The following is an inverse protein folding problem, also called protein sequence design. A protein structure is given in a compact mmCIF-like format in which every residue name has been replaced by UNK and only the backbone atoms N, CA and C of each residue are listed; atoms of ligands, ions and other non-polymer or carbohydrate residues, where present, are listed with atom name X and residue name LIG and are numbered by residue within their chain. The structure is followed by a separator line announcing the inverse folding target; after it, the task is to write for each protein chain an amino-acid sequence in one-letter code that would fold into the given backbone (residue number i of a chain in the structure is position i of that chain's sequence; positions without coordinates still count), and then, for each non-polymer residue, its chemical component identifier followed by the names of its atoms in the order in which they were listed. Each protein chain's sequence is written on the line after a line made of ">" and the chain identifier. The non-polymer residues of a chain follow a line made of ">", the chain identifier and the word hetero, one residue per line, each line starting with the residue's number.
data_IF_104017411962
#
_entry.id   IF_104017411962
#
_cell.length_a   1.000
_cell.length_b   1.000
_cell.length_c   1.000
_cell.angle_alpha   90.00
_cell.angle_beta   90.00
_cell.angle_gamma   90.00
#
_symmetry.space_group_name_H-M   'P 1'
#
loop_
_entity.id
_entity.type
_entity.pdbx_description
1 polymer ?
#
# COMPACT_ATOMS: atom_id res chain seq x y z
N UNK A 1 1.18 -43.32 38.01
CA UNK A 1 1.31 -41.72 37.61
C UNK A 1 -0.12 -40.78 37.50
N UNK A 2 -1.13 -41.41 38.07
CA UNK A 2 -2.01 -40.29 38.76
C UNK A 2 -2.04 -39.51 39.80
N UNK A 3 -1.43 -40.01 40.69
CA UNK A 3 -1.13 -39.32 41.92
C UNK A 3 0.15 -37.78 41.74
N UNK A 4 1.23 -37.91 41.00
CA UNK A 4 1.96 -37.01 40.54
C UNK A 4 1.84 -35.92 40.13
N UNK A 5 0.82 -35.87 39.30
CA UNK A 5 -0.07 -34.92 38.68
C UNK A 5 -0.99 -34.17 39.16
N UNK A 6 -1.83 -34.74 40.22
CA UNK A 6 -2.88 -34.24 40.96
C UNK A 6 -1.54 -33.78 42.39
N UNK A 7 -0.62 -33.78 43.28
CA UNK A 7 0.15 -33.08 43.58
C UNK A 7 0.71 -32.15 43.29
N UNK A 8 0.78 -32.21 41.72
CA UNK A 8 1.94 -31.05 41.49
C UNK A 8 0.68 -29.71 40.52
N UNK A 9 -0.51 -30.35 40.80
CA UNK A 9 -1.55 -30.15 39.50
C UNK A 9 -1.41 -28.00 40.04
N UNK A 10 -1.28 -27.66 41.27
CA UNK A 10 -1.02 -25.73 41.24
C UNK A 10 -0.12 -25.51 40.80
N UNK A 11 1.33 -26.32 41.12
CA UNK A 11 2.02 -25.96 40.15
C UNK A 11 1.97 -25.97 38.62
N UNK A 12 1.43 -26.63 38.18
CA UNK A 12 1.04 -27.10 36.38
C UNK A 12 0.33 -25.57 36.01
N UNK A 13 -0.66 -25.62 36.67
CA UNK A 13 -2.23 -24.56 36.81
C UNK A 13 -1.22 -22.62 36.77
N UNK A 14 -0.45 -22.34 37.45
CA UNK A 14 0.59 -21.63 37.58
C UNK A 14 1.37 -21.18 36.97
N UNK A 15 2.42 -22.29 35.99
CA UNK A 15 2.62 -22.16 35.06
C UNK A 15 2.24 -22.11 33.77
N UNK A 16 1.22 -23.00 33.79
CA UNK A 16 0.42 -22.28 32.38
C UNK A 16 -0.01 -20.72 32.03
N UNK A 17 -0.41 -20.73 33.53
CA UNK A 17 -1.52 -19.13 33.62
C UNK A 17 -0.46 -17.84 33.07
N UNK A 18 1.15 -18.43 33.67
CA UNK A 18 2.07 -17.54 33.31
C UNK A 18 2.62 -17.22 31.99
N UNK A 19 2.91 -18.65 31.21
CA UNK A 19 2.73 -18.91 29.69
C UNK A 19 2.11 -17.82 29.40
N UNK A 20 0.38 -18.17 29.74
CA UNK A 20 -0.59 -17.69 28.89
C UNK A 20 -0.82 -15.98 29.23
N UNK A 21 -0.14 -15.61 30.28
CA UNK A 21 0.05 -14.28 30.72
C UNK A 21 1.71 -13.34 29.52
N UNK A 22 2.17 -14.34 29.68
CA UNK A 22 4.13 -13.72 28.98
C UNK A 22 3.19 -13.54 27.34
N UNK A 23 2.20 -14.90 26.56
CA UNK A 23 2.50 -15.11 25.15
C UNK A 23 1.15 -14.05 25.07
N UNK A 24 0.00 -13.33 26.00
CA UNK A 24 -0.73 -12.41 25.70
C UNK A 24 -0.27 -11.24 25.75
N UNK A 25 0.77 -11.06 26.88
CA UNK A 25 1.42 -9.69 26.51
C UNK A 25 2.58 -9.36 25.75
N UNK A 26 2.50 -10.42 24.95
CA UNK A 26 3.78 -10.32 24.19
C UNK A 26 3.26 -10.20 22.44
N UNK A 27 1.89 -10.64 22.57
CA UNK A 27 1.01 -10.73 21.46
C UNK A 27 0.36 -9.15 21.70
N UNK A 28 -0.24 -8.47 22.38
CA UNK A 28 -0.53 -7.18 22.64
C UNK A 28 0.55 -6.52 22.53
N UNK A 29 1.89 -6.54 22.53
CA UNK A 29 3.06 -5.95 22.78
C UNK A 29 3.29 -5.40 21.20
N UNK A 30 3.42 -6.77 20.55
CA UNK A 30 3.19 -6.55 18.97
C UNK A 30 2.45 -6.15 18.07
N UNK A 31 0.93 -6.16 18.87
CA UNK A 31 -0.21 -5.59 18.34
C UNK A 31 -0.45 -4.06 18.33
N UNK A 32 0.34 -3.69 19.46
CA UNK A 32 0.55 -1.91 19.93
C UNK A 32 1.89 -1.62 19.69
N UNK A 33 2.85 -2.21 18.94
CA UNK A 33 4.29 -1.56 18.66
C UNK A 33 4.21 -0.70 17.74
N UNK A 34 4.14 0.91 17.81
CA UNK A 34 4.63 1.88 16.63
C UNK A 34 5.92 1.79 15.90
N UNK A 35 5.68 1.69 14.37
CA UNK A 35 6.68 1.76 13.46
C UNK A 35 7.30 2.88 13.76
N UNK A 36 8.49 3.29 13.82
CA UNK A 36 9.37 4.47 13.29
C UNK A 36 8.70 5.57 12.55
N UNK A 37 8.59 4.99 11.42
CA UNK A 37 8.20 5.82 10.50
C UNK A 37 6.72 5.08 9.91
N UNK A 38 5.55 5.07 9.91
CA UNK A 38 4.68 4.15 9.25
C UNK A 38 4.67 4.80 7.42
N UNK A 39 4.48 3.49 6.79
CA UNK A 39 4.71 3.39 5.27
C UNK A 39 3.25 4.16 4.52
N UNK A 40 2.57 4.37 5.69
CA UNK A 40 1.43 5.19 4.86
C UNK A 40 1.19 6.41 5.44
N UNK A 41 1.17 6.62 6.50
CA UNK A 41 0.84 8.33 6.88
C UNK A 41 2.26 9.12 7.06
N UNK A 42 3.44 8.00 6.99
CA UNK A 42 4.77 8.87 7.39
C UNK A 42 4.83 9.07 8.70
N UNK A 43 3.96 8.39 9.74
CA UNK A 43 4.04 9.40 11.06
C UNK A 43 3.52 10.41 11.59
N UNK A 44 3.14 11.21 10.45
CA UNK A 44 2.19 12.22 10.77
C UNK A 44 3.19 13.60 9.43
N UNK A 45 4.04 13.23 9.20
CA UNK A 45 4.99 13.71 8.03
C UNK A 45 4.97 13.04 6.98
N UNK A 46 4.06 12.59 6.22
CA UNK A 46 3.51 12.16 4.69
C UNK A 46 3.73 12.92 4.32
N UNK A 47 4.42 12.36 2.49
CA UNK A 47 4.49 13.52 1.85
C UNK A 47 2.65 13.47 1.03
N UNK A 48 2.94 14.24 0.04
CA UNK A 48 1.98 14.85 -0.46
C UNK A 48 2.05 14.14 -1.96
N UNK A 49 0.98 13.16 -2.29
CA UNK A 49 1.50 12.79 -4.12
C UNK A 49 -0.11 13.52 -5.11
N UNK A 50 0.46 13.77 -6.15
CA UNK A 50 -0.19 14.29 -7.09
C UNK A 50 -0.97 12.81 -8.03
N UNK A 51 -0.26 11.32 -8.00
CA UNK A 51 -1.38 10.40 -8.86
C UNK A 51 -1.48 9.84 -7.11
N UNK A 52 -2.19 8.44 -7.63
CA UNK A 52 -2.60 7.64 -6.51
C UNK A 52 -1.03 6.67 -6.35
N UNK A 53 -1.02 6.51 -4.99
CA UNK A 53 0.08 5.67 -4.46
C UNK A 53 0.01 4.16 -4.47
N UNK A 54 0.34 3.30 -5.12
CA UNK A 54 0.75 1.95 -4.86
C UNK A 54 1.50 1.75 -3.47
N UNK A 55 1.03 0.59 -2.76
CA UNK A 55 1.30 0.45 -1.49
C UNK A 55 1.55 -1.13 -1.21
N UNK A 56 2.56 -1.89 -1.02
CA UNK A 56 2.90 -3.11 0.01
C UNK A 56 2.65 -3.42 1.09
N UNK A 57 1.46 -3.98 1.31
CA UNK A 57 1.17 -4.23 2.66
C UNK A 57 2.17 -4.88 3.42
N UNK A 58 2.61 -5.66 2.58
CA UNK A 58 4.13 -7.21 3.60
C UNK A 58 5.33 -6.40 3.66
N UNK A 59 5.94 -5.54 2.71
CA UNK A 59 7.10 -5.13 2.60
C UNK A 59 6.96 -4.00 3.06
N UNK A 60 5.75 -2.60 3.20
CA UNK A 60 5.39 -0.94 3.55
C UNK A 60 6.00 -0.27 2.44
N UNK A 61 6.61 -1.26 1.11
CA UNK A 61 7.05 0.09 0.66
C UNK A 61 5.94 0.55 -0.57
N UNK A 62 6.12 1.66 -0.87
CA UNK A 62 5.07 2.40 -1.52
C UNK A 62 5.83 3.29 -2.86
N UNK A 63 5.46 4.05 -3.96
CA UNK A 63 5.70 4.43 -5.02
C UNK A 63 4.27 5.26 -5.15
N UNK A 64 4.62 6.29 -5.49
CA UNK A 64 3.77 6.80 -6.53
C UNK A 64 3.66 6.60 -8.18
N UNK A 65 2.51 6.21 -8.64
CA UNK A 65 2.30 5.76 -10.07
C UNK A 65 1.90 7.04 -10.86
N UNK A 66 2.84 8.52 -10.53
CA UNK A 66 2.75 9.61 -11.56
C UNK A 66 3.06 9.56 -13.06
N UNK A 67 2.09 9.80 -13.98
CA UNK A 67 1.93 9.80 -15.55
C UNK A 67 2.21 11.19 -15.79
N UNK A 68 1.88 11.80 -15.10
CA UNK A 68 1.98 13.48 -15.66
C UNK A 68 3.31 14.29 -15.36
N UNK A 69 3.37 15.30 -15.77
CA UNK A 69 4.86 15.81 -14.97
C UNK A 69 4.43 16.85 -14.22
N UNK A 70 4.83 16.81 -13.16
CA UNK A 70 4.41 18.22 -11.82
C UNK A 70 5.03 19.68 -12.50
N UNK A 71 4.36 20.47 -11.89
CA UNK A 71 4.44 21.96 -12.32
C UNK A 71 5.33 22.41 -11.60
N UNK A 72 6.70 21.83 -11.63
CA UNK A 72 8.02 22.52 -11.43
C UNK A 72 8.28 23.82 -11.78
N UNK A 73 9.24 25.04 -11.19
CA UNK A 73 9.45 24.70 -9.81
C UNK A 73 8.12 25.57 -8.74
N UNK A 74 6.63 25.19 -9.26
CA UNK A 74 5.84 26.33 -8.94
C UNK A 74 5.24 25.43 -7.88
N UNK A 75 4.95 24.03 -8.03
CA UNK A 75 4.20 23.04 -7.27
C UNK A 75 4.67 22.04 -8.09
N UNK A 76 5.10 21.24 -7.03
CA UNK A 76 5.69 19.79 -6.75
C UNK A 76 4.58 18.97 -7.10
N UNK A 77 3.09 19.06 -6.67
CA UNK A 77 1.89 17.96 -6.15
C UNK A 77 1.13 18.56 -7.20
N UNK A 78 1.02 19.63 -8.44
CA UNK A 78 0.35 20.19 -9.10
C UNK A 78 0.16 19.21 -10.31
N UNK A 79 -0.27 19.09 -11.65
CA UNK A 79 -0.38 19.08 -12.95
C UNK A 79 0.18 20.06 -13.76
N UNK A 80 1.51 20.13 -14.39
CA UNK A 80 2.05 20.90 -14.89
C UNK A 80 0.92 21.26 -16.45
N UNK A 81 0.48 22.25 -16.88
CA UNK A 81 -0.62 22.51 -17.70
C UNK A 81 0.58 21.79 -19.48
N UNK A 82 1.28 21.78 -19.03
CA UNK A 82 2.08 21.09 -20.35
C UNK A 82 3.12 20.18 -20.16
N UNK A 83 2.55 19.46 -21.07
CA UNK A 83 3.27 17.56 -20.55
C UNK A 83 3.73 17.20 -21.91
N UNK A 84 5.34 16.33 -21.49
CA UNK A 84 6.15 15.94 -22.06
C UNK A 84 5.85 14.24 -22.93
N UNK A 85 5.50 14.40 -23.94
CA UNK A 85 5.67 12.72 -24.73
C UNK A 85 6.47 12.27 -25.26
N UNK A 86 6.78 11.30 -25.56
CA UNK A 86 7.21 11.02 -26.80
C UNK A 86 8.68 9.98 -25.50
N UNK A 87 8.23 10.26 -24.15
CA UNK A 87 8.96 9.37 -23.24
C UNK A 87 8.81 7.95 -22.86
N UNK A 88 9.72 6.87 -22.32
CA UNK A 88 9.08 6.16 -21.73
C UNK A 88 10.01 5.55 -20.91
N UNK A 89 9.66 5.14 -19.64
CA UNK A 89 10.34 5.21 -18.76
C UNK A 89 10.08 4.24 -17.59
N UNK A 90 10.62 3.55 -17.08
CA UNK A 90 10.47 2.71 -16.15
C UNK A 90 10.38 3.39 -14.65
N UNK A 91 9.10 3.30 -13.80
CA UNK A 91 8.89 3.45 -12.37
C UNK A 91 9.14 2.13 -11.29
N UNK A 92 10.10 3.03 -10.05
CA UNK A 92 9.66 2.28 -9.04
C UNK A 92 8.07 1.70 -8.45
N UNK A 93 7.47 0.50 -8.20
CA UNK A 93 6.58 0.63 -7.81
C UNK A 93 5.69 -0.46 -6.75
N UNK A 94 6.34 0.08 -5.70
CA UNK A 94 6.03 -0.65 -3.98
C UNK A 94 7.14 -2.47 -4.36
N UNK A 95 8.10 -1.76 -4.84
CA UNK A 95 9.11 -3.03 -4.77
C UNK A 95 8.88 -3.58 -6.08
N UNK A 96 8.31 -3.31 -6.90
CA UNK A 96 7.90 -3.82 -8.76
C UNK A 96 8.67 -2.39 -9.50
N UNK A 97 8.93 -2.81 -10.50
CA UNK A 97 9.32 -2.31 -12.04
C UNK A 97 7.99 -2.19 -12.92
N UNK A 98 7.34 -0.65 -12.49
CA UNK A 98 5.94 -0.51 -13.30
C UNK A 98 6.98 0.38 -14.53
N UNK A 99 5.96 0.62 -15.60
CA UNK A 99 6.20 0.91 -16.87
C UNK A 99 5.20 2.04 -17.65
N UNK A 100 6.01 3.34 -17.79
CA UNK A 100 5.21 4.45 -17.59
C UNK A 100 5.65 5.08 -19.50
N UNK A 101 4.42 5.23 -19.71
CA UNK A 101 4.22 5.68 -20.96
C UNK A 101 3.55 7.33 -21.35
N UNK A 102 4.65 8.06 -21.39
CA UNK A 102 3.83 9.22 -21.67
C UNK A 102 2.80 9.91 -23.39
N UNK A 103 3.07 8.68 -23.94
CA UNK A 103 2.37 9.00 -25.27
C UNK A 103 0.70 8.32 -25.27
N UNK A 104 1.18 6.72 -24.21
CA UNK A 104 -0.37 6.14 -24.12
C UNK A 104 -0.72 6.98 -22.58
N UNK A 105 -0.20 7.98 -22.12
CA UNK A 105 -0.71 8.09 -20.65
C UNK A 105 -0.94 7.04 -19.80
N UNK A 106 -0.05 6.16 -19.68
CA UNK A 106 -0.43 5.18 -19.12
C UNK A 106 0.93 4.31 -18.13
N UNK A 107 0.63 4.25 -16.94
CA UNK A 107 1.90 3.36 -16.21
C UNK A 107 0.71 2.14 -15.64
N UNK A 108 2.16 1.00 -15.76
CA UNK A 108 1.93 -0.17 -15.68
C UNK A 108 2.73 -1.11 -15.08
N UNK A 109 2.17 -2.21 -14.20
CA UNK A 109 2.91 -2.97 -12.79
C UNK A 109 2.07 -3.93 -13.04
N UNK A 110 2.72 -4.91 -13.09
CA UNK A 110 2.51 -6.79 -13.10
C UNK A 110 3.13 -6.85 -11.54
N UNK A 111 2.03 -7.37 -10.61
CA UNK A 111 1.88 -7.93 -9.57
C UNK A 111 1.72 -9.42 -8.71
N UNK A 112 2.25 -9.98 -8.36
CA UNK A 112 1.79 -11.06 -7.68
C UNK A 112 0.46 -11.09 -7.33
N UNK A 113 -0.45 -12.24 -7.10
CA UNK A 113 -1.92 -12.42 -6.97
C UNK A 113 -1.55 -12.93 -5.87
N UNK A 114 -0.67 -13.51 -5.31
CA UNK A 114 -0.52 -14.37 -4.05
C UNK A 114 0.41 -13.61 -3.39
N UNK A 115 -0.07 -12.44 -2.29
CA UNK A 115 0.83 -12.15 -1.49
C UNK A 115 0.76 -12.16 0.02
N UNK A 116 1.23 -12.01 0.62
CA UNK A 116 1.11 -12.19 2.79
C UNK A 116 0.01 -10.83 2.73
N UNK A 117 -0.66 -11.18 3.57
CA UNK A 117 -1.12 -10.06 4.50
C UNK A 117 -0.50 -9.05 4.90
N UNK A 118 -1.24 -8.40 5.73
CA UNK A 118 -0.63 -6.50 6.54
C UNK A 118 0.79 -7.27 7.51
N UNK A 119 1.70 -6.96 7.19
CA UNK A 119 2.78 -6.96 8.30
C UNK A 119 2.51 -5.34 8.79
N UNK A 120 1.60 -5.50 10.44
CA UNK A 120 1.55 -4.60 11.27
C UNK A 120 2.50 -3.99 11.52
N UNK A 121 3.84 -4.51 11.83
CA UNK A 121 4.94 -4.11 11.93
C UNK A 121 5.18 -2.47 11.42
N UNK A 122 4.66 -2.16 9.85
CA UNK A 122 5.02 -1.31 9.16
C UNK A 122 4.10 -0.06 9.35
N UNK A 123 3.16 -0.19 9.96
CA UNK A 123 1.69 0.64 10.07
C UNK A 123 1.67 1.47 11.26
N UNK A 124 1.26 2.26 11.86
CA UNK A 124 0.81 2.78 13.05
C UNK A 124 -0.27 2.37 13.40
N UNK A 125 -0.94 2.54 14.51
CA UNK A 125 -2.19 1.77 14.77
C UNK A 125 -3.56 2.71 14.17
N UNK A 126 -3.64 3.88 14.06
CA UNK A 126 -4.38 4.68 12.97
C UNK A 126 -4.94 3.87 11.52
N UNK A 127 -3.56 3.78 11.11
CA UNK A 127 -3.39 3.45 10.00
C UNK A 127 -4.07 1.58 9.26
N UNK A 128 -3.67 0.93 10.73
CA UNK A 128 -3.96 -0.68 10.67
C UNK A 128 -5.98 -0.39 10.80
N UNK A 129 -6.04 0.47 11.49
CA UNK A 129 -7.70 0.34 11.55
C UNK A 129 -8.15 0.64 9.73
N UNK A 130 -7.83 1.88 9.31
CA UNK A 130 -7.86 2.03 7.78
C UNK A 130 -7.65 1.29 6.98
N UNK A 131 -6.28 -0.02 7.30
CA UNK A 131 -5.87 -1.21 6.39
C UNK A 131 -6.98 -2.32 7.19
N UNK A 132 -7.49 -2.48 8.07
CA UNK A 132 -8.53 -3.77 8.29
C UNK A 132 -9.05 -4.49 7.08
N UNK A 133 -9.80 -4.01 6.39
CA UNK A 133 -10.68 -4.23 5.75
C UNK A 133 -10.01 -4.81 4.76
N UNK A 134 -8.79 -4.44 3.98
CA UNK A 134 -8.44 -5.06 2.84
C UNK A 134 -6.56 -5.55 3.22
N UNK A 135 -6.48 -6.30 4.63
CA UNK A 135 -5.51 -6.47 5.25
C UNK A 135 -4.72 -7.59 4.50
N UNK A 136 -6.23 -8.68 3.81
CA UNK A 136 -5.19 -10.03 3.10
C UNK A 136 -4.82 -9.66 1.28
N UNK A 137 -5.59 -8.64 0.60
CA UNK A 137 -5.10 -7.90 -0.31
C UNK A 137 -3.79 -7.98 -0.63
N UNK A 138 -2.35 -7.86 0.30
CA UNK A 138 -1.18 -7.84 -0.31
C UNK A 138 -0.68 -6.17 -0.63
N UNK A 139 -1.34 -5.75 -1.98
CA UNK A 139 -1.59 -4.26 -2.64
C UNK A 139 -2.65 -3.60 -2.09
N UNK A 140 -2.43 -2.04 -2.06
CA UNK A 140 -3.49 -1.47 -1.95
C UNK A 140 -3.39 -0.11 -2.65
N UNK A 141 -4.15 0.53 -3.25
CA UNK A 141 -3.71 1.62 -3.85
C UNK A 141 -4.34 2.98 -2.52
N UNK A 142 -3.61 3.97 -2.61
CA UNK A 142 -3.92 5.07 -1.73
C UNK A 142 -3.87 6.45 -1.98
N UNK A 143 -4.94 7.07 -2.40
CA UNK A 143 -5.05 8.83 -2.88
C UNK A 143 -4.22 9.21 -1.45
N UNK A 144 -3.28 9.72 -1.87
CA UNK A 144 -2.58 10.89 -0.79
C UNK A 144 -2.29 12.29 -1.03
N UNK A 145 -3.23 13.04 -2.08
CA UNK A 145 -3.42 14.23 -2.44
C UNK A 145 -3.78 15.16 -0.97
N UNK A 146 -4.14 14.56 -0.66
CA UNK A 146 -4.97 15.91 0.81
C UNK A 146 -4.48 15.56 1.66
N UNK A 147 -3.89 16.74 2.62
CA UNK A 147 -2.94 16.30 3.26
C UNK A 147 -3.68 15.27 4.84
N UNK A 148 -4.64 15.80 5.00
CA UNK A 148 -5.38 14.77 6.67
C UNK A 148 -6.22 13.92 6.16
N UNK A 149 -6.51 13.68 4.65
CA UNK A 149 -6.87 12.49 4.06
C UNK A 149 -6.37 11.15 3.55
N UNK A 150 -6.70 9.99 3.43
CA UNK A 150 -6.35 8.83 2.95
C UNK A 150 -7.35 7.87 2.68
N UNK A 151 -7.81 8.08 1.09
CA UNK A 151 -8.86 6.88 0.67
C UNK A 151 -8.18 5.50 0.29
N UNK A 152 -8.29 4.47 0.74
CA UNK A 152 -7.90 3.12 0.19
C UNK A 152 -8.52 2.87 -0.65
N UNK A 153 -7.89 1.94 -1.60
CA UNK A 153 -8.83 1.33 -2.74
C UNK A 153 -7.83 -0.43 -2.69
N UNK A 154 -8.51 -1.08 -2.71
CA UNK A 154 -7.84 -2.51 -2.66
C UNK A 154 -7.57 -2.72 -3.95
N UNK A 155 -6.58 -3.08 -4.62
CA UNK A 155 -5.51 -3.58 -5.44
C UNK A 155 -6.22 -5.01 -6.20
N UNK A 156 -7.15 -5.34 -6.78
CA UNK A 156 -8.06 -6.98 -6.74
C UNK A 156 -8.28 -6.92 -7.92
N UNK A 157 -7.78 -8.04 -8.72
CA UNK A 157 -8.41 -8.64 -10.22
C UNK A 157 -10.27 -8.33 -10.30
N UNK A 158 -10.15 -7.26 -11.27
CA UNK A 158 -11.83 -7.20 -11.59
C UNK A 158 -11.85 -5.01 -11.45
N UNK A 159 -10.98 -4.91 -10.36
CA UNK A 159 -11.11 -3.01 -10.20
C UNK A 159 -10.79 -2.32 -11.00
N UNK A 160 -12.18 -1.54 -11.00
CA UNK A 160 -11.84 -0.10 -12.29
C UNK A 160 -12.12 0.89 -11.06
N UNK A 161 -11.43 2.13 -11.19
CA UNK A 161 -11.28 3.05 -9.78
C UNK A 161 -11.37 4.47 -10.27
N UNK A 162 -11.93 5.49 -10.45
CA UNK A 162 -11.61 6.71 -10.94
C UNK A 162 -11.22 7.38 -9.79
N UNK A 163 -10.05 7.71 -9.73
CA UNK A 163 -8.95 8.57 -8.00
C UNK A 163 -8.97 9.80 -9.08
N UNK A 164 -9.43 10.73 -8.81
CA UNK A 164 -9.22 12.07 -9.48
C UNK A 164 -9.11 11.94 -10.76
N UNK A 165 -8.48 12.43 -11.68
CA UNK A 165 -7.77 12.69 -12.87
C UNK A 165 -6.94 11.50 -13.45
N UNK A 166 -7.23 10.39 -12.74
CA UNK A 166 -6.53 8.66 -13.03
C UNK A 166 -7.53 7.67 -13.24
N UNK A 167 -7.54 7.11 -13.80
CA UNK A 167 -8.08 5.88 -13.82
C UNK A 167 -7.49 4.24 -14.02
N UNK A 168 -7.57 3.60 -12.80
CA UNK A 168 -7.23 2.73 -12.81
C UNK A 168 -7.85 1.39 -12.79
N UNK A 169 -7.53 0.54 -13.48
CA UNK A 169 -8.13 -1.08 -13.84
C UNK A 169 -6.82 -1.86 -13.16
N UNK A 170 -7.61 -3.81 -12.57
CA UNK A 170 -6.85 -4.35 -12.63
C UNK A 170 -7.41 -5.52 -13.35
N UNK A 171 -6.80 -6.06 -13.76
CA UNK A 171 -6.79 -7.33 -14.45
C UNK A 171 -5.65 -8.38 -14.16
N UNK A 172 -6.23 -10.01 -14.84
CA UNK A 172 -5.51 -10.67 -14.74
C UNK A 172 -4.88 -10.95 -16.07
N UNK A 173 -3.31 -11.13 -15.27
CA UNK A 173 -2.22 -11.20 -16.49
C UNK A 173 -2.30 -12.77 -17.20
N UNK A 174 -2.05 -13.38 -18.80
CA UNK A 174 -1.68 -14.20 -19.00
C UNK A 174 -0.87 -15.30 -17.95
N UNK A 175 0.05 -14.10 -17.83
CA UNK A 175 1.10 -15.16 -16.76
C UNK A 175 0.35 -15.60 -15.56
N UNK A 176 0.33 -16.91 -15.68
CA UNK A 176 -0.02 -17.54 -14.09
C UNK A 176 0.33 -16.41 -12.86
N UNK A 177 -0.83 -16.40 -11.82
CA UNK A 177 -0.23 -15.59 -10.50
C UNK A 177 0.14 -14.13 -10.67
N UNK A 178 -0.19 -13.54 -11.68
CA UNK A 178 0.11 -12.22 -11.58
C UNK A 178 -1.22 -11.02 -11.98
N UNK A 179 -1.42 -9.96 -11.52
CA UNK A 179 -2.30 -9.10 -12.29
C UNK A 179 -1.52 -7.67 -12.56
N UNK A 180 -2.03 -7.45 -13.68
CA UNK A 180 -1.39 -6.12 -13.93
C UNK A 180 -2.33 -5.06 -13.88
N UNK A 181 -1.60 -3.77 -12.96
CA UNK A 181 -2.77 -2.91 -13.17
C UNK A 181 -2.05 -1.82 -13.89
N UNK A 182 -3.03 -0.95 -13.86
CA UNK A 182 -2.74 -0.30 -15.25
C UNK A 182 -3.53 1.16 -14.61
N UNK A 183 -2.49 2.07 -14.46
CA UNK A 183 -3.03 3.38 -14.46
C UNK A 183 -3.06 4.57 -15.75
N UNK A 184 -4.44 4.84 -16.32
CA UNK A 184 -4.19 6.06 -16.99
C UNK A 184 -4.88 7.25 -17.04
N UNK A 185 -4.00 8.40 -17.78
CA UNK A 185 -4.34 9.78 -16.92
C UNK A 185 -5.50 10.44 -18.13
N UNK A 186 -6.26 10.60 -17.39
CA UNK A 186 -7.88 11.22 -18.37
C UNK A 186 -8.23 13.06 -17.51
N UNK A 187 -6.96 13.56 -16.63
CA UNK A 187 -7.05 15.40 -16.97
C UNK A 187 -7.00 15.91 -18.20
N UNK A 188 -8.43 16.83 -18.06
CA UNK A 188 -8.67 17.45 -19.26
C UNK A 188 -7.87 19.13 -19.10
N UNK A 189 -7.56 19.54 -20.23
CA UNK A 189 -7.02 21.15 -20.60
C UNK A 189 -5.27 21.27 -20.29
N UNK A 190 -4.65 19.97 -20.66
CA UNK A 190 -3.68 19.93 -20.55
C UNK A 190 -3.15 19.91 -22.18
N UNK A 191 -2.16 20.50 -22.58
CA UNK A 191 -1.08 20.52 -23.50
C UNK A 191 -0.18 19.90 -23.84
N UNK A 192 -0.27 18.33 -25.19
CA UNK A 192 1.03 17.94 -25.00
C UNK A 192 1.82 18.51 -26.07
N UNK A 193 2.96 17.95 -25.47
CA UNK A 193 4.32 18.64 -26.63
C UNK A 193 5.70 17.09 -26.42
N UNK A 194 6.14 17.31 -27.94
CA UNK A 194 6.98 16.19 -28.34
C UNK A 194 8.44 17.12 -27.73
#
# INVERSE_FOLDING_TARGET
>A
MRGWIRGNWRHLMVGLLCAAIVISGTALYLTYRQPEVCSLCGSGNRERYQAPVILNLTTGQSNEMRIYDPDLPFSEYEIAPIQTTGTFSLASCAGYTGRRDTCSHTCTVDLPIETKGLKVSNFCLDCRVLLKDHAENGFVLADLYVEDAIDIYPATVGADYTIRDYRITVSETKVRSEMELIVLGIAEGLTFVD
#
